data_IF_745495177923
#
_entry.id   IF_745495177923
#
_cell.length_a   1.000
_cell.length_b   1.000
_cell.length_c   1.000
_cell.angle_alpha   90.00
_cell.angle_beta   90.00
_cell.angle_gamma   90.00
#
_symmetry.space_group_name_H-M   'P 1'
#
loop_
_entity.id
_entity.type
_entity.pdbx_description
1 polymer ?
#
# COMPACT_ATOMS: atom_id res chain seq x y z
N UNK A 1 17.32 62.19 4.09
CA UNK A 1 16.38 61.24 4.22
C UNK A 1 15.79 61.00 3.16
N UNK A 2 16.02 59.87 2.31
CA UNK A 2 15.33 59.80 1.11
C UNK A 2 14.82 58.55 1.25
N UNK A 3 13.10 58.66 1.26
CA UNK A 3 12.06 57.21 1.56
C UNK A 3 11.61 56.80 -0.12
N UNK A 4 12.36 56.07 -0.33
CA UNK A 4 11.90 54.87 -1.32
C UNK A 4 10.47 54.40 -1.39
N UNK A 5 9.38 54.69 -1.43
CA UNK A 5 8.22 54.41 -1.52
C UNK A 5 8.31 53.18 -3.05
N UNK A 6 7.97 52.13 -2.26
CA UNK A 6 7.85 50.90 -2.78
C UNK A 6 6.34 50.68 -3.11
N UNK A 7 5.20 51.55 -3.89
CA UNK A 7 4.47 51.28 -4.31
C UNK A 7 3.95 49.85 -4.93
N UNK A 8 3.70 48.70 -4.42
CA UNK A 8 2.97 47.56 -5.07
C UNK A 8 2.23 47.94 -5.60
N UNK A 9 1.20 48.45 -6.85
CA UNK A 9 -0.03 48.39 -7.36
C UNK A 9 -0.34 46.84 -7.75
N UNK A 10 -0.74 46.05 -6.62
CA UNK A 10 -1.70 45.12 -6.52
C UNK A 10 -2.98 45.09 -7.71
N UNK A 11 -2.61 44.79 -9.33
CA UNK A 11 -3.81 44.80 -10.21
C UNK A 11 -5.10 44.06 -9.55
N UNK A 12 -5.89 45.54 -8.67
CA UNK A 12 -7.14 44.58 -8.60
C UNK A 12 -8.21 44.31 -9.52
N UNK A 13 -7.86 44.46 -10.61
CA UNK A 13 -8.87 44.39 -11.72
C UNK A 13 -8.80 42.48 -12.32
N UNK A 14 -10.76 42.46 -12.31
CA UNK A 14 -10.55 41.41 -13.21
C UNK A 14 -10.67 41.42 -14.42
N UNK A 15 -10.13 40.36 -15.50
CA UNK A 15 -10.00 40.66 -16.88
C UNK A 15 -11.22 40.40 -17.51
N UNK A 16 -11.26 41.49 -18.62
CA UNK A 16 -12.52 41.65 -19.28
C UNK A 16 -11.94 40.71 -20.54
N UNK A 17 -11.45 39.77 -20.49
CA UNK A 17 -11.22 39.22 -21.89
C UNK A 17 -11.93 38.02 -21.98
N UNK A 18 -12.94 37.68 -22.37
CA UNK A 18 -13.90 36.71 -22.95
C UNK A 18 -13.37 35.02 -22.84
N UNK A 19 -12.04 35.64 -23.55
CA UNK A 19 -11.13 34.35 -24.25
C UNK A 19 -9.92 33.49 -23.23
N UNK A 20 -10.01 34.34 -22.43
CA UNK A 20 -8.81 34.07 -21.17
C UNK A 20 -8.70 33.01 -20.62
N UNK A 21 -8.08 32.31 -20.98
CA UNK A 21 -8.07 30.65 -20.50
C UNK A 21 -7.26 30.58 -18.68
N UNK A 22 -8.13 29.37 -18.07
CA UNK A 22 -7.10 28.47 -16.77
C UNK A 22 -6.42 27.66 -17.54
N UNK A 23 -5.18 27.85 -16.62
CA UNK A 23 -4.72 26.04 -17.12
C UNK A 23 -4.34 24.89 -15.88
N UNK A 24 -4.62 24.03 -16.37
CA UNK A 24 -5.64 22.43 -15.21
C UNK A 24 -3.93 21.55 -15.34
N UNK A 25 -3.27 21.54 -14.16
CA UNK A 25 -2.16 20.63 -13.95
C UNK A 25 -2.43 19.32 -14.50
N UNK A 26 -3.93 18.40 -14.66
CA UNK A 26 -4.20 17.09 -14.92
C UNK A 26 -5.30 17.45 -15.52
N UNK A 27 -5.55 16.44 -17.16
CA UNK A 27 -6.77 16.32 -17.49
C UNK A 27 -7.12 14.95 -16.43
N UNK A 28 -6.77 14.00 -16.10
CA UNK A 28 -7.58 12.83 -15.06
C UNK A 28 -6.33 12.64 -14.36
N UNK A 29 -7.51 12.26 -12.98
CA UNK A 29 -6.88 12.28 -11.40
C UNK A 29 -7.06 10.69 -11.56
N UNK A 30 -6.44 9.66 -11.69
CA UNK A 30 -6.47 8.63 -11.21
C UNK A 30 -5.83 7.87 -9.93
N UNK A 31 -7.14 6.89 -9.20
CA UNK A 31 -6.44 5.60 -8.06
C UNK A 31 -6.39 4.85 -8.60
N UNK A 32 -4.82 4.19 -8.17
CA UNK A 32 -4.77 2.23 -8.05
C UNK A 32 -5.86 1.87 -7.68
N UNK A 33 -5.81 0.50 -7.69
CA UNK A 33 -6.62 -0.39 -6.81
C UNK A 33 -7.05 0.19 -4.98
N UNK A 34 -8.26 0.50 -4.83
CA UNK A 34 -8.39 0.84 -3.71
C UNK A 34 -9.52 -0.17 -3.37
N UNK A 35 -9.25 -1.32 -1.88
CA UNK A 35 -10.33 -1.82 -1.54
C UNK A 35 -11.54 -1.34 -1.29
N UNK A 36 -12.62 -1.18 -1.48
CA UNK A 36 -13.95 -1.03 -0.99
C UNK A 36 -14.09 -0.48 0.17
N UNK A 37 -14.91 0.25 0.68
CA UNK A 37 -15.53 0.59 2.09
C UNK A 37 -14.27 1.22 2.84
N UNK A 38 -12.70 1.66 2.11
CA UNK A 38 -11.48 1.94 2.68
C UNK A 38 -11.35 3.77 1.60
N UNK A 39 -11.24 4.33 2.90
CA UNK A 39 -10.51 6.02 2.24
C UNK A 39 -9.30 5.74 1.28
N UNK A 40 -9.44 6.35 0.34
CA UNK A 40 -8.00 6.58 -0.63
C UNK A 40 -7.40 7.29 -0.03
N UNK A 41 -5.26 7.59 -0.35
CA UNK A 41 -4.89 8.73 -0.23
C UNK A 41 -5.20 10.22 -0.57
N UNK A 42 -5.03 11.09 -0.67
CA UNK A 42 -5.23 12.26 -1.39
C UNK A 42 -4.49 12.48 -2.66
N UNK A 43 -5.15 12.47 -3.46
CA UNK A 43 -4.49 13.09 -4.95
C UNK A 43 -4.85 14.54 -4.96
N UNK A 44 -3.73 15.16 -6.05
CA UNK A 44 -3.30 16.94 -5.56
C UNK A 44 -3.27 17.29 -7.66
N UNK A 45 -4.43 18.26 -7.82
CA UNK A 45 -4.02 18.87 -8.76
C UNK A 45 -4.26 20.19 -8.63
N UNK A 46 -3.73 21.07 -9.59
CA UNK A 46 -4.02 22.53 -9.88
C UNK A 46 -4.14 23.16 -10.58
N UNK A 47 -5.08 24.29 -10.34
CA UNK A 47 -5.84 25.10 -11.57
C UNK A 47 -4.87 26.59 -11.19
N UNK A 48 -4.36 26.83 -12.25
CA UNK A 48 -3.80 28.30 -12.78
C UNK A 48 -4.47 29.06 -13.09
N UNK A 49 -3.55 30.57 -12.94
CA UNK A 49 -4.54 31.92 -13.43
C UNK A 49 -2.69 32.16 -13.83
N UNK A 50 -2.40 32.11 -15.21
CA UNK A 50 -1.01 32.42 -16.41
C UNK A 50 -1.23 33.28 -16.74
N UNK A 51 -2.10 34.24 -16.19
CA UNK A 51 -2.36 36.21 -16.79
C UNK A 51 -1.92 36.82 -15.57
N UNK A 52 -1.45 38.10 -15.77
CA UNK A 52 -1.79 39.50 -15.27
C UNK A 52 -2.91 40.01 -14.56
N UNK A 53 -4.18 39.60 -15.20
CA UNK A 53 -5.36 39.80 -14.72
C UNK A 53 -5.77 38.68 -13.40
N UNK A 54 -6.56 39.40 -12.39
CA UNK A 54 -7.53 38.55 -11.65
C UNK A 54 -9.01 37.75 -12.60
N UNK A 55 -8.93 36.29 -12.56
CA UNK A 55 -9.94 35.66 -13.28
C UNK A 55 -10.84 35.36 -12.28
N UNK A 56 -12.38 35.24 -12.76
CA UNK A 56 -13.46 34.57 -11.90
C UNK A 56 -13.44 33.03 -12.51
N UNK A 57 -13.39 32.21 -11.89
CA UNK A 57 -13.85 30.88 -12.21
C UNK A 57 -15.38 30.98 -11.53
N UNK A 58 -16.28 30.85 -12.03
CA UNK A 58 -17.79 30.55 -12.08
C UNK A 58 -18.11 29.82 -11.26
N UNK A 59 -17.56 28.38 -11.60
CA UNK A 59 -18.06 26.91 -10.39
C UNK A 59 -16.96 26.01 -10.86
N UNK A 60 -16.91 25.11 -9.64
CA UNK A 60 -16.12 24.00 -9.50
C UNK A 60 -16.81 22.84 -8.98
N UNK A 61 -17.29 21.72 -9.67
CA UNK A 61 -18.12 20.88 -8.91
C UNK A 61 -17.85 19.58 -9.48
N UNK A 62 -18.09 18.34 -8.84
CA UNK A 62 -18.01 17.42 -8.81
C UNK A 62 -19.38 16.88 -9.05
N UNK A 63 -19.10 16.38 -10.77
CA UNK A 63 -20.59 15.31 -11.26
C UNK A 63 -20.51 13.87 -11.26
N UNK A 64 -21.00 13.15 -10.29
CA UNK A 64 -21.14 11.69 -10.96
C UNK A 64 -21.88 10.95 -9.17
N UNK A 65 -21.63 9.88 -9.39
CA UNK A 65 -21.77 9.36 -7.92
C UNK A 65 -21.32 8.91 -6.82
N UNK A 66 -20.73 10.54 -6.29
CA UNK A 66 -20.13 10.56 -4.98
C UNK A 66 -19.01 9.38 -4.74
N UNK A 67 -18.20 8.68 -5.63
CA UNK A 67 -17.48 7.81 -4.91
C UNK A 67 -16.05 8.61 -5.02
N UNK A 68 -16.02 10.07 -5.23
CA UNK A 68 -15.31 11.11 -4.32
C UNK A 68 -15.57 12.17 -3.61
N UNK A 69 -14.20 12.91 -2.71
CA UNK A 69 -14.57 13.97 -2.19
C UNK A 69 -13.79 15.06 -2.37
N UNK A 70 -14.00 16.25 -2.35
CA UNK A 70 -13.30 17.46 -2.90
C UNK A 70 -13.17 18.05 -1.52
N UNK A 71 -11.52 18.58 -1.64
CA UNK A 71 -11.23 19.67 -0.88
C UNK A 71 -10.70 21.32 -1.98
N UNK A 72 -11.46 21.90 -1.92
CA UNK A 72 -11.16 23.30 -2.70
C UNK A 72 -10.56 24.30 -1.99
N UNK A 73 -9.35 24.37 -2.26
CA UNK A 73 -8.31 25.37 -1.59
C UNK A 73 -8.82 25.71 -0.08
N UNK A 74 -9.07 24.45 0.40
CA UNK A 74 -8.58 24.47 2.39
C UNK A 74 -10.67 24.13 2.62
N UNK A 75 -11.58 24.30 1.54
CA UNK A 75 -13.01 24.15 2.01
C UNK A 75 -13.21 22.83 1.34
N UNK A 76 -13.44 21.74 2.46
CA UNK A 76 -14.23 20.37 2.05
C UNK A 76 -15.57 20.72 1.50
N UNK A 77 -16.22 20.19 0.54
CA UNK A 77 -16.78 20.68 -0.35
C UNK A 77 -17.22 19.76 -2.02
N UNK A 78 -18.09 19.42 -2.10
CA UNK A 78 -18.16 19.01 -3.93
C UNK A 78 -18.51 19.93 -4.68
N UNK A 79 -19.16 21.35 -4.15
CA UNK A 79 -19.34 22.39 -5.31
C UNK A 79 -18.48 23.72 -4.77
N UNK A 80 -17.96 24.78 -5.66
CA UNK A 80 -17.47 25.70 -4.95
C UNK A 80 -17.80 26.62 -6.31
N UNK A 81 -18.33 27.87 -5.83
CA UNK A 81 -18.85 29.43 -6.83
C UNK A 81 -18.55 30.02 -6.85
N UNK A 82 -18.53 31.06 -7.74
CA UNK A 82 -18.18 32.89 -7.44
C UNK A 82 -16.33 32.98 -7.11
N UNK A 83 -15.72 31.66 -7.30
CA UNK A 83 -13.88 31.82 -7.06
C UNK A 83 -13.38 32.93 -7.89
N UNK A 84 -12.49 33.38 -6.73
CA UNK A 84 -11.67 34.61 -7.24
C UNK A 84 -9.97 33.70 -7.37
N UNK A 85 -9.22 34.40 -8.47
CA UNK A 85 -8.23 33.83 -8.73
C UNK A 85 -7.34 34.48 -9.35
N UNK A 86 -6.39 35.36 -7.95
CA UNK A 86 -5.57 36.20 -8.49
C UNK A 86 -4.22 35.27 -9.82
N UNK A 87 -3.73 36.75 -10.10
CA UNK A 87 -3.09 37.35 -11.15
C UNK A 87 -1.60 36.48 -10.80
N UNK A 88 -1.14 35.70 -12.24
CA UNK A 88 -0.04 34.75 -11.96
C UNK A 88 -0.06 33.34 -10.67
N UNK A 89 -1.26 33.10 -9.92
CA UNK A 89 -1.70 32.52 -8.86
C UNK A 89 -2.25 30.77 -9.34
N UNK A 90 -2.18 30.24 -7.99
CA UNK A 90 -2.71 28.80 -8.37
C UNK A 90 -3.67 28.73 -7.07
N UNK A 91 -4.67 27.27 -7.30
CA UNK A 91 -5.53 27.29 -6.63
C UNK A 91 -5.28 25.60 -6.66
N UNK A 92 -5.14 24.85 -5.31
CA UNK A 92 -4.87 23.68 -5.33
C UNK A 92 -6.39 22.71 -4.91
N UNK A 93 -6.79 21.83 -5.49
CA UNK A 93 -7.22 21.03 -5.30
C UNK A 93 -7.32 19.48 -4.61
N UNK A 94 -7.53 19.02 -3.69
CA UNK A 94 -7.10 17.83 -3.13
C UNK A 94 -8.54 16.80 -3.49
N UNK A 95 -8.62 15.80 -3.95
CA UNK A 95 -9.36 14.83 -4.05
C UNK A 95 -8.92 13.07 -3.41
N UNK A 96 -10.19 12.91 -3.09
CA UNK A 96 -10.09 11.71 -2.18
C UNK A 96 -11.12 10.74 -2.72
N UNK A 97 -11.25 9.27 -3.15
CA UNK A 97 -11.84 8.64 -3.08
C UNK A 97 -11.99 7.73 -2.64
N UNK A 98 -13.74 7.11 -1.93
CA UNK A 98 -14.23 6.36 -1.80
C UNK A 98 -14.98 5.52 -2.39
N UNK A 99 -14.85 4.02 -2.30
CA UNK A 99 -15.67 3.39 -3.58
C UNK A 99 -16.64 2.16 -2.20
N UNK A 100 -17.88 2.35 -1.98
CA UNK A 100 -18.90 1.37 -1.50
C UNK A 100 -18.33 -0.30 -1.92
N UNK A 101 -18.29 -0.81 -0.84
CA UNK A 101 -18.71 -2.00 -1.01
C UNK A 101 -19.66 -2.46 -1.64
N UNK A 102 -19.36 -3.48 -3.12
CA UNK A 102 -19.73 -4.34 -3.78
C UNK A 102 -19.84 -5.52 -3.52
N UNK A 103 -20.74 -6.64 -3.95
CA UNK A 103 -20.44 -7.96 -3.80
C UNK A 103 -20.25 -8.61 -5.16
N UNK A 104 -19.02 -8.17 -5.80
CA UNK A 104 -18.51 -8.18 -6.94
C UNK A 104 -17.07 -8.96 -6.12
N UNK A 105 -16.85 -9.97 -7.53
CA UNK A 105 -15.45 -10.60 -7.13
C UNK A 105 -14.75 -10.24 -7.56
N UNK A 106 -14.65 -9.46 -9.21
CA UNK A 106 -13.38 -9.01 -9.89
C UNK A 106 -13.44 -7.41 -9.49
N UNK A 107 -12.45 -7.00 -9.76
CA UNK A 107 -12.05 -5.62 -9.51
C UNK A 107 -13.16 -4.90 -10.40
N UNK A 108 -13.60 -3.92 -10.85
CA UNK A 108 -14.27 -2.74 -10.93
C UNK A 108 -14.02 -1.25 -11.57
N UNK A 109 -14.40 -0.42 -12.48
CA UNK A 109 -14.15 0.73 -12.43
C UNK A 109 -14.86 1.74 -11.98
N UNK A 110 -14.72 2.74 -11.27
CA UNK A 110 -15.50 4.12 -11.14
C UNK A 110 -14.87 5.35 -11.87
N UNK A 111 -15.98 5.98 -11.80
CA UNK A 111 -15.67 6.89 -12.52
C UNK A 111 -17.15 8.38 -12.41
N UNK A 112 -15.71 9.19 -11.91
CA UNK A 112 -16.76 10.65 -12.18
C UNK A 112 -15.54 12.08 -12.79
N UNK A 113 -16.46 13.11 -12.64
CA UNK A 113 -15.54 14.33 -13.15
C UNK A 113 -15.96 15.54 -12.53
N UNK A 114 -14.57 15.94 -12.59
CA UNK A 114 -14.65 17.66 -12.05
C UNK A 114 -15.16 18.34 -13.08
N UNK A 115 -16.52 19.47 -12.86
CA UNK A 115 -16.49 20.16 -13.75
C UNK A 115 -16.13 21.90 -13.58
N UNK A 116 -15.37 22.25 -14.35
CA UNK A 116 -14.74 23.45 -14.16
C UNK A 116 -14.89 24.72 -15.03
N UNK A 117 -15.63 25.62 -14.48
CA UNK A 117 -16.37 26.84 -15.41
C UNK A 117 -15.93 28.23 -15.13
N UNK A 118 -14.90 29.02 -16.21
CA UNK A 118 -14.21 30.05 -16.24
C UNK A 118 -15.04 30.82 -17.42
N UNK A 119 -15.18 31.82 -17.29
CA UNK A 119 -15.79 32.88 -18.88
C UNK A 119 -16.76 31.94 -19.66
N UNK A 120 -16.23 31.97 -20.82
CA UNK A 120 -17.02 31.17 -22.02
C UNK A 120 -16.12 29.73 -21.76
N UNK A 121 -15.28 29.38 -21.20
CA UNK A 121 -14.96 27.85 -21.25
C UNK A 121 -15.11 27.18 -20.21
N UNK A 122 -15.15 25.92 -20.45
CA UNK A 122 -15.84 24.46 -20.00
C UNK A 122 -14.52 23.65 -19.66
N UNK A 123 -14.37 23.14 -18.68
CA UNK A 123 -12.92 22.31 -18.27
C UNK A 123 -13.74 21.02 -17.47
N UNK A 124 -12.58 19.58 -18.07
CA UNK A 124 -13.32 18.42 -17.61
C UNK A 124 -12.31 17.96 -16.73
N UNK A 125 -12.02 17.50 -15.75
CA UNK A 125 -11.09 16.52 -15.55
C UNK A 125 -12.07 15.01 -14.94
N UNK A 126 -10.81 14.46 -15.61
CA UNK A 126 -11.99 12.92 -15.24
C UNK A 126 -11.20 12.18 -13.97
N UNK A 127 -11.99 11.53 -13.20
CA UNK A 127 -11.70 10.95 -11.90
C UNK A 127 -11.77 9.29 -12.16
N UNK A 128 -10.98 8.51 -11.72
CA UNK A 128 -11.29 7.12 -11.95
C UNK A 128 -9.99 6.59 -10.85
N UNK A 129 -10.78 4.86 -10.61
CA UNK A 129 -9.98 4.29 -9.72
C UNK A 129 -10.84 3.02 -9.75
N UNK A 130 -9.93 1.70 -9.48
CA UNK A 130 -10.63 0.41 -9.57
C UNK A 130 -11.01 0.14 -7.92
N UNK A 131 -11.96 -0.39 -8.05
CA UNK A 131 -12.55 -0.92 -7.00
C UNK A 131 -12.43 -2.47 -6.72
N UNK A 132 -11.91 -2.88 -5.45
CA UNK A 132 -11.84 -4.50 -5.25
C UNK A 132 -12.67 -4.56 -3.64
N UNK A 133 -13.69 -5.17 -3.91
CA UNK A 133 -13.71 -5.99 -2.97
C UNK A 133 -13.27 -7.07 -2.40
N UNK A 134 -12.80 -7.15 -0.83
CA UNK A 134 -12.04 -8.35 -0.13
C UNK A 134 -12.85 -8.76 1.24
N UNK A 135 -12.69 -9.71 1.55
CA UNK A 135 -13.16 -10.43 2.87
C UNK A 135 -12.26 -9.54 4.02
N UNK A 136 -12.81 -8.81 4.85
CA UNK A 136 -12.26 -7.95 5.90
C UNK A 136 -11.96 -9.05 6.64
N UNK A 137 -11.14 -8.90 7.55
CA UNK A 137 -10.46 -9.54 8.75
C UNK A 137 -9.72 -9.08 10.09
N UNK A 138 -10.91 -8.82 10.64
CA UNK A 138 -10.22 -7.91 12.03
C UNK A 138 -10.06 -8.57 13.35
N UNK A 139 -9.06 -8.86 13.83
CA UNK A 139 -9.07 -9.28 15.16
C UNK A 139 -9.23 -10.71 15.41
N UNK A 140 -8.98 -11.15 14.04
CA UNK A 140 -9.62 -12.66 13.43
C UNK A 140 -9.06 -14.12 14.61
N UNK A 141 -9.43 -15.08 15.46
CA UNK A 141 -9.21 -16.06 15.51
C UNK A 141 -9.30 -17.37 15.12
N UNK A 142 -8.48 -17.95 14.24
CA UNK A 142 -9.15 -19.27 13.55
C UNK A 142 -8.48 -19.92 14.58
N UNK A 143 -9.49 -20.55 15.28
CA UNK A 143 -9.63 -21.96 16.42
C UNK A 143 -10.00 -23.17 15.72
N UNK A 144 -10.12 -23.70 14.71
CA UNK A 144 -10.18 -24.83 14.07
C UNK A 144 -9.83 -25.11 12.90
N UNK A 145 -9.68 -26.37 12.35
CA UNK A 145 -9.42 -26.12 10.97
C UNK A 145 -10.18 -25.56 9.60
N UNK A 146 -9.52 -24.29 8.99
CA UNK A 146 -9.85 -23.58 8.39
C UNK A 146 -9.51 -23.33 6.90
N UNK A 147 -10.13 -23.55 5.53
CA UNK A 147 -9.22 -22.83 4.31
C UNK A 147 -9.88 -22.28 4.02
N UNK A 148 -9.19 -21.39 2.97
CA UNK A 148 -9.46 -20.20 2.42
C UNK A 148 -8.85 -20.20 1.14
N UNK A 149 -9.41 -20.04 0.24
CA UNK A 149 -10.03 -19.76 -1.05
C UNK A 149 -9.83 -18.02 -1.89
N UNK A 150 -9.08 -18.80 -2.91
CA UNK A 150 -8.83 -17.50 -3.63
C UNK A 150 -10.24 -16.70 -5.14
N UNK A 151 -11.08 -16.42 -3.96
CA UNK A 151 -12.78 -15.66 -4.78
C UNK A 151 -12.52 -14.41 -5.01
N UNK A 152 -11.93 -14.21 -3.87
CA UNK A 152 -11.44 -12.41 -3.36
C UNK A 152 -10.62 -12.06 -2.04
N UNK A 153 -9.17 -10.82 -2.30
CA UNK A 153 -8.86 -10.64 -1.21
C UNK A 153 -9.07 -10.70 0.15
N UNK A 154 -7.64 -11.04 0.92
CA UNK A 154 -8.64 -11.19 2.27
C UNK A 154 -7.65 -9.71 2.54
N UNK A 155 -8.07 -8.58 3.22
CA UNK A 155 -7.90 -7.32 4.03
C UNK A 155 -7.75 -7.81 5.49
N UNK A 156 -6.89 -8.04 6.04
CA UNK A 156 -6.18 -8.08 7.36
C UNK A 156 -6.19 -7.24 7.83
N UNK A 157 -7.17 -6.21 8.90
CA UNK A 157 -7.28 -4.90 9.38
C UNK A 157 -6.67 -4.71 11.10
N UNK A 158 -6.11 -6.15 11.36
CA UNK A 158 -5.53 -6.06 12.61
C UNK A 158 -5.02 -7.39 12.56
N UNK A 159 -4.61 -8.46 13.98
CA UNK A 159 -3.89 -9.83 14.08
C UNK A 159 -4.41 -9.98 13.20
N UNK A 160 -4.53 -11.26 13.13
CA UNK A 160 -4.73 -12.43 12.39
C UNK A 160 -4.08 -13.80 13.20
N UNK A 161 -4.75 -14.26 14.00
CA UNK A 161 -4.38 -15.35 15.35
C UNK A 161 -4.60 -16.85 14.46
N UNK A 162 -3.73 -17.80 14.25
CA UNK A 162 -4.32 -19.46 14.03
C UNK A 162 -3.70 -19.63 15.91
N UNK A 163 -4.91 -20.39 16.14
CA UNK A 163 -4.56 -20.53 17.47
C UNK A 163 -3.86 -21.65 17.62
N UNK A 164 -3.71 -22.39 18.70
CA UNK A 164 -3.13 -23.66 18.99
C UNK A 164 -4.22 -24.89 18.78
N UNK A 165 -3.24 -26.10 17.83
CA UNK A 165 -3.98 -26.75 17.64
C UNK A 165 -4.95 -26.83 16.48
N UNK A 166 -5.22 -25.45 15.83
CA UNK A 166 -5.92 -24.89 14.70
C UNK A 166 -4.83 -25.30 13.51
N UNK A 167 -5.50 -25.33 12.30
CA UNK A 167 -4.83 -25.18 11.12
C UNK A 167 -5.17 -24.31 9.82
N UNK A 168 -4.43 -23.22 9.79
CA UNK A 168 -4.94 -22.28 8.63
C UNK A 168 -4.50 -23.04 7.30
N UNK A 169 -5.33 -23.19 6.45
CA UNK A 169 -4.67 -23.84 4.59
C UNK A 169 -5.04 -22.46 3.92
N UNK A 170 -4.25 -22.01 3.10
CA UNK A 170 -4.77 -20.85 2.26
C UNK A 170 -4.13 -21.97 0.83
N UNK A 171 -5.07 -21.98 0.40
CA UNK A 171 -4.91 -22.50 -1.34
C UNK A 171 -4.69 -21.85 -2.01
N UNK A 172 -3.99 -21.96 -3.04
CA UNK A 172 -3.23 -21.41 -5.04
C UNK A 172 -4.19 -20.09 -5.23
N UNK A 173 -3.30 -19.29 -4.98
CA UNK A 173 -3.70 -17.72 -5.30
C UNK A 173 -4.26 -16.65 -4.67
N UNK A 174 -4.05 -17.31 -3.26
CA UNK A 174 -5.25 -16.71 -2.35
C UNK A 174 -4.07 -15.64 -1.71
N UNK A 175 -4.75 -13.75 -1.67
CA UNK A 175 -3.76 -13.09 -1.93
C UNK A 175 -4.33 -12.63 -0.56
N UNK A 176 -3.20 -12.26 0.79
CA UNK A 176 -3.39 -11.54 1.97
C UNK A 176 -2.58 -10.07 2.05
N UNK A 177 -3.94 -8.95 2.36
CA UNK A 177 -2.87 -7.54 2.60
C UNK A 177 -3.31 -6.97 3.49
N UNK A 178 -2.44 -6.59 4.31
CA UNK A 178 -2.25 -6.55 5.57
C UNK A 178 -2.49 -4.57 6.00
N UNK A 179 -2.96 -4.44 6.32
CA UNK A 179 -2.65 -2.43 6.63
C UNK A 179 -1.47 -2.84 7.73
N UNK A 180 -0.94 -1.60 8.15
CA UNK A 180 0.17 -1.23 8.42
C UNK A 180 0.81 -1.50 10.00
N UNK A 181 0.28 -1.84 10.80
CA UNK A 181 -0.23 -2.59 12.07
C UNK A 181 -0.71 -4.18 12.03
N UNK A 182 -1.09 -4.62 11.41
CA UNK A 182 -1.44 -5.85 11.08
C UNK A 182 -0.54 -6.72 11.19
N UNK A 183 -0.38 -7.81 11.74
CA UNK A 183 0.28 -8.81 11.73
C UNK A 183 -0.55 -10.49 11.91
N UNK A 184 0.73 -11.48 11.73
CA UNK A 184 -0.19 -12.69 11.47
C UNK A 184 0.63 -13.70 12.48
N UNK A 185 -0.13 -14.12 13.67
CA UNK A 185 0.39 -15.11 14.70
C UNK A 185 0.04 -15.95 14.57
N UNK A 186 0.97 -17.29 14.26
CA UNK A 186 0.62 -18.40 14.42
C UNK A 186 1.19 -19.08 15.55
N UNK A 187 0.25 -19.83 15.90
CA UNK A 187 0.23 -20.45 17.35
C UNK A 187 0.24 -21.85 16.77
N UNK A 188 -0.75 -22.22 16.02
CA UNK A 188 -1.15 -23.69 15.63
C UNK A 188 -0.47 -24.13 14.13
N UNK A 189 -1.16 -24.30 13.21
CA UNK A 189 -0.04 -24.56 11.97
C UNK A 189 -0.57 -23.62 10.51
N UNK A 190 0.30 -23.07 9.97
CA UNK A 190 -0.31 -22.34 8.95
C UNK A 190 0.76 -23.48 7.97
N UNK A 191 -0.38 -23.75 6.64
CA UNK A 191 -0.10 -24.12 4.85
C UNK A 191 -0.35 -23.81 4.01
N UNK A 192 0.61 -22.64 3.34
CA UNK A 192 0.33 -21.77 2.56
C UNK A 192 0.77 -22.67 0.96
N UNK A 193 -0.33 -23.16 0.28
CA UNK A 193 -0.15 -24.13 -0.95
C UNK A 193 -0.10 -23.12 -2.21
N UNK A 194 0.73 -22.31 -2.70
CA UNK A 194 0.51 -21.94 -3.81
C UNK A 194 1.04 -22.78 -5.24
N UNK A 195 1.10 -22.61 -5.60
CA UNK A 195 1.70 -22.87 -7.04
C UNK A 195 2.19 -21.96 -8.06
N UNK A 196 3.10 -22.24 -8.91
CA UNK A 196 4.16 -21.33 -9.91
C UNK A 196 2.95 -20.42 -10.24
N UNK A 197 1.75 -20.36 -11.19
CA UNK A 197 0.99 -19.59 -11.91
C UNK A 197 0.26 -18.50 -11.11
N UNK A 198 0.02 -19.21 -9.64
CA UNK A 198 -1.01 -19.10 -8.56
C UNK A 198 -0.42 -18.46 -7.32
N UNK A 199 0.61 -17.87 -7.02
CA UNK A 199 1.53 -18.04 -5.68
C UNK A 199 0.21 -17.19 -4.70
N UNK A 200 0.42 -18.14 -3.15
CA UNK A 200 -0.02 -17.33 -2.30
C UNK A 200 0.60 -16.07 -1.80
N UNK A 201 -0.29 -14.80 -1.62
CA UNK A 201 0.78 -13.44 -1.33
C UNK A 201 0.27 -12.97 -0.02
N UNK A 202 1.29 -12.18 0.64
CA UNK A 202 1.10 -11.65 2.02
C UNK A 202 2.03 -10.25 1.79
N UNK A 203 1.14 -9.42 1.37
CA UNK A 203 1.76 -8.13 1.58
C UNK A 203 0.82 -7.17 2.05
N UNK A 204 1.82 -5.48 1.82
CA UNK A 204 0.84 -4.54 2.69
C UNK A 204 -0.21 -4.40 1.49
N UNK A 205 -1.17 -3.68 2.65
CA UNK A 205 -2.54 -3.59 1.63
C UNK A 205 -2.49 -1.86 0.92
N UNK A 206 -1.31 -1.26 0.67
CA UNK A 206 -0.89 0.04 -0.44
C UNK A 206 -0.67 -0.74 -1.55
N UNK A 207 -1.21 -0.18 -2.78
CA UNK A 207 -1.13 -0.56 -4.03
C UNK A 207 -0.81 0.76 -5.01
N UNK A 208 -0.83 1.91 -4.13
CA UNK A 208 -0.15 2.77 -4.97
C UNK A 208 1.18 3.68 -4.97
N UNK A 209 1.78 4.49 -5.22
CA UNK A 209 3.04 5.11 -5.62
C UNK A 209 3.43 5.63 -4.10
N UNK A 210 4.48 5.32 -3.42
CA UNK A 210 5.10 6.55 -2.46
C UNK A 210 5.64 7.53 -3.28
N UNK A 211 6.21 7.74 -3.96
CA UNK A 211 6.53 8.91 -5.14
C UNK A 211 6.61 8.36 -6.53
N UNK A 212 6.40 8.79 -7.45
CA UNK A 212 6.08 8.86 -8.97
C UNK A 212 6.79 7.71 -9.58
N UNK A 213 8.28 7.39 -8.90
CA UNK A 213 9.33 6.44 -9.53
C UNK A 213 9.29 5.34 -8.41
N UNK A 214 8.51 5.19 -7.45
CA UNK A 214 8.54 4.21 -6.32
C UNK A 214 7.11 3.83 -5.83
N UNK A 215 6.62 2.60 -6.38
CA UNK A 215 6.01 1.72 -5.88
C UNK A 215 5.62 1.51 -3.97
N UNK A 216 4.89 1.65 -4.13
CA UNK A 216 4.80 0.50 -2.40
C UNK A 216 5.23 -0.94 -2.73
N UNK A 217 4.43 -1.56 -3.37
CA UNK A 217 5.02 -2.68 -3.83
C UNK A 217 6.65 -2.95 -3.51
N UNK A 218 7.10 -2.32 -3.57
CA UNK A 218 8.91 -2.04 -2.94
C UNK A 218 9.33 -1.60 -1.81
N UNK A 219 8.13 -0.99 -1.16
CA UNK A 219 8.72 0.13 -0.14
C UNK A 219 8.57 -1.22 1.21
N UNK A 220 9.67 -1.19 2.15
CA UNK A 220 9.27 -2.18 3.29
C UNK A 220 8.10 -1.48 4.67
N UNK A 221 8.31 -1.78 5.23
CA UNK A 221 7.31 -1.45 6.32
C UNK A 221 6.10 -1.18 6.11
N UNK A 222 5.43 -2.34 5.36
CA UNK A 222 4.08 -1.98 5.10
C UNK A 222 3.24 -2.40 6.18
N UNK A 223 3.29 -3.62 6.63
CA UNK A 223 3.09 -4.57 7.78
C UNK A 223 3.92 -5.18 8.86
N UNK A 224 3.63 -5.68 9.75
CA UNK A 224 4.18 -5.93 10.83
C UNK A 224 4.92 -7.41 10.59
N UNK A 225 4.46 -8.41 9.82
CA UNK A 225 5.23 -9.64 9.57
C UNK A 225 4.52 -11.01 10.09
N UNK A 226 4.94 -12.11 9.86
CA UNK A 226 4.93 -13.28 10.33
C UNK A 226 5.23 -13.48 11.19
N UNK A 227 4.36 -14.05 12.61
CA UNK A 227 5.16 -15.07 13.57
C UNK A 227 4.81 -16.16 14.15
N UNK A 228 5.34 -17.25 14.19
CA UNK A 228 5.44 -18.46 14.44
C UNK A 228 5.78 -18.37 15.91
N UNK A 229 4.82 -18.62 16.79
CA UNK A 229 5.12 -18.61 18.26
C UNK A 229 5.42 -20.15 18.87
N UNK A 230 6.05 -20.48 20.08
CA UNK A 230 6.00 -20.67 20.58
C UNK A 230 5.89 -22.24 20.62
N UNK A 231 6.44 -23.37 19.61
CA UNK A 231 5.85 -24.55 19.56
C UNK A 231 4.94 -24.74 18.59
N UNK A 232 4.74 -23.58 17.39
CA UNK A 232 3.93 -24.04 16.27
C UNK A 232 4.86 -24.41 15.26
N UNK A 233 4.71 -25.80 14.80
CA UNK A 233 5.20 -26.95 14.21
C UNK A 233 4.41 -27.22 13.05
N UNK A 234 5.10 -28.05 11.87
CA UNK A 234 5.03 -28.35 10.91
C UNK A 234 3.99 -27.42 9.64
N UNK A 235 4.65 -26.00 10.17
CA UNK A 235 4.08 -25.19 9.26
C UNK A 235 5.02 -25.32 7.80
N UNK A 236 4.10 -24.82 6.52
CA UNK A 236 4.52 -24.90 5.05
C UNK A 236 3.98 -23.80 4.46
N UNK A 237 5.48 -23.19 3.59
CA UNK A 237 5.46 -21.76 2.56
C UNK A 237 5.78 -22.86 1.59
N UNK A 238 5.02 -22.96 0.03
CA UNK A 238 5.28 -23.64 -0.94
C UNK A 238 4.54 -22.38 -1.93
N UNK A 239 5.11 -21.81 -2.99
CA UNK A 239 5.11 -20.68 -3.89
C UNK A 239 4.25 -19.27 -2.96
N UNK A 240 5.15 -19.28 -2.11
CA UNK A 240 4.77 -18.03 -1.16
C UNK A 240 5.35 -16.69 -1.79
N UNK A 241 4.82 -15.24 -1.45
CA UNK A 241 5.81 -14.28 -1.85
C UNK A 241 5.16 -13.44 -0.22
N UNK A 242 6.28 -13.08 0.71
CA UNK A 242 6.22 -12.59 1.66
C UNK A 242 6.70 -11.19 1.02
N UNK A 243 6.23 -10.09 0.97
CA UNK A 243 6.93 -8.89 0.96
C UNK A 243 6.64 -7.67 1.80
N UNK A 244 7.24 -6.64 2.13
CA UNK A 244 7.11 -5.29 2.68
C UNK A 244 7.07 -5.04 4.10
N UNK A 245 7.64 -6.11 4.86
CA UNK A 245 7.67 -6.52 5.93
C UNK A 245 7.88 -5.12 6.99
N UNK A 246 7.76 -4.91 8.55
CA UNK A 246 8.65 -4.52 9.06
C UNK A 246 9.49 -5.11 9.43
N UNK A 247 9.24 -6.50 10.30
CA UNK A 247 10.36 -8.03 10.67
C UNK A 247 9.02 -8.89 9.41
N UNK A 248 10.16 -9.47 8.87
CA UNK A 248 9.83 -10.64 7.93
C UNK A 248 9.06 -11.82 8.39
N UNK A 249 9.98 -12.71 8.52
CA UNK A 249 9.40 -14.02 9.50
C UNK A 249 10.11 -14.09 10.57
N UNK A 250 9.57 -14.41 11.54
CA UNK A 250 9.79 -14.82 12.68
C UNK A 250 9.98 -16.52 13.12
N UNK A 251 10.67 -16.70 13.78
CA UNK A 251 10.41 -18.27 14.06
C UNK A 251 10.91 -18.24 15.85
N UNK A 252 9.51 -18.02 16.46
CA UNK A 252 10.28 -18.66 18.12
C UNK A 252 10.60 -19.60 18.17
N UNK A 253 11.57 -20.38 19.40
CA UNK A 253 11.65 -21.51 19.83
C UNK A 253 10.60 -22.83 19.87
N UNK A 254 11.01 -23.51 19.15
CA UNK A 254 10.63 -25.12 18.74
C UNK A 254 11.78 -26.39 19.97
N UNK A 255 10.83 -28.12 19.61
CA UNK A 255 11.87 -29.01 20.05
C UNK A 255 12.87 -28.69 18.74
N UNK A 256 13.63 -29.46 18.57
CA UNK A 256 14.86 -29.74 17.94
C UNK A 256 14.94 -30.85 16.88
N UNK A 257 13.75 -31.61 17.28
CA UNK A 257 13.61 -32.88 16.65
C UNK A 257 12.28 -33.04 15.63
N UNK A 258 11.38 -31.63 15.96
CA UNK A 258 10.15 -31.43 14.63
C UNK A 258 10.52 -29.86 13.95
N UNK A 259 9.96 -30.26 12.78
CA UNK A 259 10.38 -29.09 11.71
C UNK A 259 9.57 -27.81 12.06
N UNK A 260 9.96 -27.02 12.08
CA UNK A 260 8.94 -25.76 12.76
C UNK A 260 8.48 -25.58 11.03
N UNK A 261 9.25 -24.79 10.21
CA UNK A 261 8.49 -24.48 9.28
C UNK A 261 9.60 -25.32 7.90
N UNK A 262 9.07 -25.39 6.72
CA UNK A 262 9.26 -25.38 5.35
C UNK A 262 8.97 -24.58 4.53
N UNK A 263 10.30 -24.01 3.67
CA UNK A 263 9.84 -22.86 2.68
C UNK A 263 10.32 -23.58 0.92
N UNK A 264 9.48 -23.58 0.25
CA UNK A 264 10.04 -23.98 -0.84
C UNK A 264 9.10 -23.44 -2.11
N UNK A 265 10.25 -23.16 -3.20
CA UNK A 265 9.44 -22.08 -4.64
C UNK A 265 9.17 -20.74 -4.05
N UNK A 266 9.68 -19.96 -2.98
CA UNK A 266 9.38 -19.03 -2.56
C UNK A 266 10.16 -17.65 -2.62
N UNK A 267 9.44 -16.08 -2.72
CA UNK A 267 9.96 -15.41 -2.49
C UNK A 267 9.66 -14.92 -1.49
N UNK A 268 10.99 -13.87 -0.54
CA UNK A 268 10.49 -13.44 0.72
C UNK A 268 11.45 -11.92 0.30
N UNK A 269 10.45 -10.81 0.20
CA UNK A 269 11.64 -9.85 0.30
C UNK A 269 11.33 -8.18 0.91
N UNK A 270 11.66 -7.39 0.56
CA UNK A 270 11.44 -5.81 1.01
C UNK A 270 10.85 -5.96 2.74
N UNK A 271 12.31 -6.34 3.53
CA UNK A 271 11.95 -6.37 4.87
C UNK A 271 12.64 -4.92 5.61
N UNK A 272 12.33 -4.20 7.00
CA UNK A 272 12.24 -3.17 7.04
C UNK A 272 13.32 -3.45 7.74
N UNK A 273 13.64 -4.54 8.69
CA UNK A 273 14.55 -5.24 9.38
C UNK A 273 15.41 -6.94 9.33
N UNK A 274 14.68 -7.67 9.44
CA UNK A 274 15.67 -9.15 9.12
C UNK A 274 14.32 -9.14 7.99
N UNK A 275 14.47 -10.13 6.95
CA UNK A 275 13.10 -10.66 6.38
C UNK A 275 13.40 -12.04 7.11
N UNK A 276 13.87 -13.15 7.65
CA UNK A 276 13.53 -14.03 8.47
C UNK A 276 15.13 -14.61 9.64
N UNK A 277 14.09 -14.61 11.11
CA UNK A 277 14.78 -14.68 11.91
C UNK A 277 14.37 -16.00 12.89
N UNK A 278 15.53 -16.73 13.25
CA UNK A 278 14.74 -18.09 13.56
C UNK A 278 15.71 -18.74 14.72
N UNK A 279 15.40 -18.94 16.07
CA UNK A 279 16.04 -18.92 17.19
C UNK A 279 15.35 -20.17 17.68
N UNK A 280 16.71 -21.19 18.19
CA UNK A 280 16.05 -22.36 18.48
C UNK A 280 15.06 -23.46 18.30
N UNK A 281 15.23 -23.63 16.99
CA UNK A 281 14.05 -24.08 15.42
C UNK A 281 15.02 -24.95 14.88
N UNK A 282 13.90 -26.09 13.99
CA UNK A 282 14.23 -26.62 12.75
C UNK A 282 13.73 -26.29 11.55
N UNK A 283 14.44 -25.49 10.32
CA UNK A 283 13.54 -24.49 9.53
C UNK A 283 14.06 -25.31 7.97
N UNK A 284 13.94 -25.55 7.34
CA UNK A 284 14.28 -25.71 5.37
C UNK A 284 13.98 -24.73 4.62
N UNK A 285 14.68 -24.35 4.11
CA UNK A 285 14.20 -23.15 2.74
C UNK A 285 14.96 -24.33 1.33
N UNK A 286 14.04 -24.38 0.42
CA UNK A 286 14.17 -25.32 -0.69
C UNK A 286 13.61 -24.01 -1.89
N UNK A 287 14.57 -24.10 -3.36
CA UNK A 287 14.59 -23.39 -4.67
C UNK A 287 13.68 -21.86 -4.08
N UNK A 288 14.47 -20.81 -3.29
CA UNK A 288 13.19 -20.28 -2.69
C UNK A 288 14.82 -18.56 -2.95
N UNK A 289 14.02 -17.64 -2.86
CA UNK A 289 14.58 -16.57 -2.92
C UNK A 289 14.28 -15.31 -2.17
N UNK A 290 15.55 -14.95 -0.71
CA UNK A 290 15.18 -13.98 0.17
C UNK A 290 16.21 -12.95 0.17
N UNK A 291 15.55 -11.92 -0.10
CA UNK A 291 16.28 -10.77 -0.76
C UNK A 291 15.77 -9.29 -0.20
N UNK A 292 16.19 -8.60 0.14
CA UNK A 292 16.40 -6.90 0.34
C UNK A 292 15.95 -7.22 1.74
N UNK A 293 16.73 -6.96 2.51
CA UNK A 293 16.48 -6.77 4.22
C UNK A 293 17.58 -5.17 4.80
N UNK A 294 16.50 -4.33 5.65
CA UNK A 294 17.27 -3.15 6.25
C UNK A 294 17.96 -3.23 6.75
N UNK A 295 17.94 -5.21 7.18
CA UNK A 295 19.16 -5.55 8.38
C UNK A 295 19.89 -6.96 7.40
N UNK A 296 19.27 -7.77 8.16
CA UNK A 296 20.02 -9.17 7.76
C UNK A 296 18.66 -10.16 6.81
N UNK A 297 18.81 -10.23 5.40
CA UNK A 297 18.17 -11.54 4.77
C UNK A 297 17.91 -13.00 6.35
N UNK A 298 18.28 -13.65 6.44
CA UNK A 298 18.41 -14.19 7.40
C UNK A 298 19.12 -14.28 8.42
N UNK A 299 18.60 -14.39 10.13
CA UNK A 299 19.49 -14.43 11.06
C UNK A 299 19.05 -15.90 11.73
N UNK A 300 20.09 -16.37 12.30
CA UNK A 300 19.68 -18.25 12.86
C UNK A 300 20.76 -17.98 13.92
N UNK A 301 20.17 -18.84 15.14
CA UNK A 301 20.48 -18.66 16.39
C UNK A 301 20.16 -20.35 17.13
N UNK A 302 21.17 -20.85 16.94
CA UNK A 302 21.13 -22.63 17.56
C UNK A 302 20.10 -23.12 17.58
N UNK A 303 19.71 -23.72 16.26
CA UNK A 303 19.15 -24.49 15.63
C UNK A 303 19.26 -25.83 14.73
N UNK A 304 18.66 -26.34 14.01
CA UNK A 304 18.89 -27.06 12.47
C UNK A 304 18.35 -26.59 11.43
N UNK A 305 18.88 -25.72 10.66
CA UNK A 305 18.66 -24.62 9.49
C UNK A 305 19.82 -25.77 8.33
N UNK A 306 18.47 -25.91 7.29
CA UNK A 306 18.71 -26.41 5.77
C UNK A 306 18.95 -25.62 4.76
N UNK A 307 19.50 -24.55 4.13
CA UNK A 307 19.05 -23.68 3.01
C UNK A 307 20.08 -24.31 1.67
N UNK A 308 19.15 -24.73 0.91
CA UNK A 308 19.39 -25.59 -0.43
C UNK A 308 18.96 -24.96 -1.87
N UNK A 309 19.56 -24.66 -2.68
CA UNK A 309 19.63 -24.19 -4.23
C UNK A 309 18.61 -23.02 -3.79
N UNK A 310 19.11 -21.61 -3.08
CA UNK A 310 18.14 -20.42 -2.53
C UNK A 310 19.49 -19.85 -2.67
N UNK A 311 18.81 -18.56 -3.28
CA UNK A 311 19.42 -17.20 -3.64
C UNK A 311 19.26 -16.46 -2.58
N UNK A 312 20.05 -16.10 -1.10
CA UNK A 312 20.01 -15.36 -0.38
C UNK A 312 20.80 -13.51 -0.72
N UNK A 313 20.34 -12.84 -1.20
CA UNK A 313 21.15 -11.65 -1.51
C UNK A 313 20.20 -10.20 -1.02
N UNK A 314 21.24 -9.28 -0.63
CA UNK A 314 21.11 -8.03 -0.11
C UNK A 314 21.50 -6.61 -0.56
N UNK A 315 20.40 -6.74 -1.20
CA UNK A 315 20.65 -4.74 -2.45
C UNK A 315 20.26 -3.98 -1.93
N UNK A 316 19.92 -3.99 -0.50
CA UNK A 316 19.03 -3.24 0.35
C UNK A 316 19.91 -1.69 -0.04
N UNK A 317 18.75 -1.41 -0.66
CA UNK A 317 19.09 0.41 -0.65
C UNK A 317 18.14 0.97 -1.25
N UNK A 318 17.58 1.85 -0.18
CA UNK A 318 16.97 3.00 0.64
C UNK A 318 17.65 3.93 0.68
N UNK A 319 16.86 5.56 0.31
CA UNK A 319 17.82 7.06 0.86
C UNK A 319 17.80 7.17 2.52
N UNK A 320 16.65 6.19 2.84
CA UNK A 320 16.58 6.70 3.99
C UNK A 320 17.19 6.23 5.04
N UNK A 321 17.75 4.62 4.57
CA UNK A 321 17.93 3.33 5.46
C UNK A 321 20.15 3.59 5.39
N UNK A 322 21.03 4.39 6.06
CA UNK A 322 22.05 4.24 6.18
C UNK A 322 23.18 3.65 6.40
N UNK A 323 22.75 2.22 6.38
CA UNK A 323 23.55 0.45 6.83
C UNK A 323 23.67 -0.20 5.41
N UNK A 324 24.79 -0.22 5.79
CA UNK A 324 24.97 -1.31 4.63
C UNK A 324 24.56 -2.67 5.35
N UNK A 325 23.80 -3.66 5.03
CA UNK A 325 22.51 -4.84 5.68
C UNK A 325 23.83 -5.94 5.05
N UNK A 326 23.82 -6.99 5.96
CA UNK A 326 24.60 -8.47 5.95
C UNK A 326 23.51 -9.07 5.36
N UNK A 327 23.63 -10.19 3.92
CA UNK A 327 23.30 -10.94 3.55
C UNK A 327 22.77 -12.01 4.33
N UNK A 328 23.44 -12.69 5.17
CA UNK A 328 23.01 -13.83 6.55
C UNK A 328 24.03 -13.66 7.16
N UNK A 329 23.50 -13.59 9.08
CA UNK A 329 24.06 -13.21 10.44
C UNK A 329 23.42 -14.90 10.53
N UNK A 330 24.87 -15.53 11.33
CA UNK A 330 24.46 -16.66 12.29
C UNK A 330 25.95 -15.88 13.09
N UNK A 331 24.57 -16.81 14.25
CA UNK A 331 25.05 -16.23 15.76
C UNK A 331 25.78 -17.57 16.32
N UNK A 332 26.45 -18.12 16.63
CA UNK A 332 26.78 -19.48 17.51
C UNK A 332 26.76 -18.55 19.35
N UNK A 333 25.59 -18.92 19.65
CA UNK A 333 25.45 -18.69 21.20
C UNK A 333 24.97 -20.32 21.65
#
# INVERSE_FOLDING_TARGET
MVWIGFSSCEDMMFSTNPNQRIHISADTVSFDTLFTGVGSTTKIFNIYNPSKNRIKIDAIELVGATHYSLNINGVLTDALHDISLKANDSMRIFVQAYVDPSDQFTPFIVKDSIIIRSNTHTYKVVLQAYGQDAYRVSKRQIMADTTWLAEKPYLILDTLTIAQGATLTLSEGVSLYFVKHASLQVYGTLKAKGIQSKPVVFRGDRMDNMFDNLPYDKVPNQWQGIRFRKGSAHNELNYVVVKNTNQGIVLDSTSLDVLALAISNSIINNSATNLITASHTVMHISNSVVYNAGQSCLVLQGGKYNVVHSTIANYFSFPWVGRKATSVCYLII
#
